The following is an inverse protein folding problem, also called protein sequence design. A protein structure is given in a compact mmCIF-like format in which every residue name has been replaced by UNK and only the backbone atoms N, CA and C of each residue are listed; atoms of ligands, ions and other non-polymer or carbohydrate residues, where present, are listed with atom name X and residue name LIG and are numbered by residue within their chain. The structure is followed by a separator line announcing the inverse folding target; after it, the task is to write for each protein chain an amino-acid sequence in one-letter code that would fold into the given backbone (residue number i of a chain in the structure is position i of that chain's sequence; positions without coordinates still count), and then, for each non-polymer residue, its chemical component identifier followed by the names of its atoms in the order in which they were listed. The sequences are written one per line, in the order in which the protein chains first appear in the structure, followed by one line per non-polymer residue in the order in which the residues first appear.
data_IF_327612926395
#
_entry.id   IF_327612926395
#
_cell.length_a   1.000
_cell.length_b   1.000
_cell.length_c   1.000
_cell.angle_alpha   90.00
_cell.angle_beta   90.00
_cell.angle_gamma   90.00
#
_symmetry.space_group_name_H-M   'P 1'
#
loop_
_entity.id
_entity.type
_entity.pdbx_description
1 polymer ?
#
# COMPACT_ATOMS: atom_id res chain seq x y z
N UNK A 1 14.09 -4.42 0.43
CA UNK A 1 12.59 -4.11 1.43
C UNK A 1 11.45 -4.66 1.09
N UNK A 2 10.85 -5.40 1.90
CA UNK A 2 9.24 -6.03 1.22
C UNK A 2 8.54 -5.02 1.81
N UNK A 3 7.05 -5.77 1.18
CA UNK A 3 6.04 -4.62 1.63
C UNK A 3 5.91 -4.45 3.55
N UNK A 4 6.11 -5.73 4.15
CA UNK A 4 6.13 -6.09 5.50
C UNK A 4 7.37 -4.91 6.15
N UNK A 5 8.34 -4.69 5.50
CA UNK A 5 9.67 -3.68 6.29
C UNK A 5 8.70 -1.76 6.43
N UNK A 6 7.59 -1.76 5.35
CA UNK A 6 7.15 -0.31 5.59
C UNK A 6 6.50 -0.03 6.65
N UNK A 7 6.96 1.03 6.85
CA UNK A 7 5.92 1.70 8.65
C UNK A 7 5.32 3.00 8.22
N UNK A 8 3.36 2.97 8.29
CA UNK A 8 2.51 3.78 8.01
C UNK A 8 3.62 5.36 8.28
N UNK A 9 3.53 6.41 7.58
CA UNK A 9 3.54 7.71 7.29
C UNK A 9 4.82 7.61 6.30
N UNK A 10 5.30 6.59 5.66
CA UNK A 10 6.62 6.12 5.17
C UNK A 10 6.13 6.55 3.56
N UNK A 11 6.79 7.40 2.74
CA UNK A 11 6.68 8.04 1.23
C UNK A 11 6.85 7.31 0.58
N UNK A 12 6.39 6.73 -0.69
CA UNK A 12 7.20 5.62 -2.04
C UNK A 12 5.96 6.29 -3.14
N UNK A 13 7.29 5.96 -3.84
CA UNK A 13 6.63 5.73 -5.59
C UNK A 13 6.08 4.73 -5.92
N UNK A 14 4.58 4.89 -6.13
CA UNK A 14 4.18 3.22 -6.97
C UNK A 14 4.35 3.96 -8.46
N UNK A 15 4.87 2.90 -9.67
CA UNK A 15 4.59 2.53 -10.64
C UNK A 15 4.30 4.21 -10.65
N UNK A 16 5.66 5.59 -10.56
CA UNK A 16 6.37 6.80 -10.73
C UNK A 16 5.39 7.64 -9.63
N UNK A 17 4.26 7.06 -9.32
CA UNK A 17 2.72 8.47 -8.60
C UNK A 17 3.69 8.09 -7.11
N UNK A 18 3.60 9.65 -6.38
CA UNK A 18 3.92 9.52 -5.22
C UNK A 18 2.38 9.10 -4.81
N UNK A 19 3.19 8.36 -2.95
CA UNK A 19 1.97 7.43 -2.20
C UNK A 19 2.93 7.06 -0.66
N UNK A 20 1.98 7.42 0.15
CA UNK A 20 1.84 7.31 1.73
C UNK A 20 1.34 5.97 2.01
N UNK A 21 2.30 5.11 2.82
CA UNK A 21 2.01 3.89 3.31
C UNK A 21 1.13 3.96 4.53
N UNK A 22 -0.21 4.05 4.83
CA UNK A 22 -1.12 3.76 5.65
C UNK A 22 -1.50 3.32 6.86
N UNK A 23 -0.54 2.10 6.64
CA UNK A 23 -0.67 0.94 7.24
C UNK A 23 -1.70 -0.38 7.19
N UNK A 24 -2.13 -1.28 7.92
CA UNK A 24 -2.85 -2.28 7.61
C UNK A 24 -4.08 -1.62 7.86
N UNK A 25 -5.28 -1.40 6.91
CA UNK A 25 -6.67 -1.35 7.57
C UNK A 25 -7.80 -2.27 6.97
N UNK A 26 -8.86 -1.73 7.76
CA UNK A 26 -9.78 -2.41 7.30
C UNK A 26 -10.77 -1.61 5.59
N UNK A 27 -11.11 -2.43 4.56
CA UNK A 27 -11.05 -1.60 4.08
C UNK A 27 -12.46 -2.48 3.44
N UNK A 28 -13.40 -1.38 3.07
CA UNK A 28 -14.86 -1.67 2.62
C UNK A 28 -14.90 -2.38 1.25
N UNK A 29 -14.48 -3.96 1.04
CA UNK A 29 -14.84 -3.91 -0.88
C UNK A 29 -16.40 -4.84 -0.73
N UNK A 30 -16.76 -4.40 -2.52
CA UNK A 30 -18.42 -4.86 -2.53
C UNK A 30 -18.06 -6.16 -2.23
N UNK A 31 -19.67 -7.43 -1.70
CA UNK A 31 -19.30 -8.91 -2.09
C UNK A 31 -18.74 -9.70 -1.19
N UNK A 32 -17.96 -8.61 -0.50
CA UNK A 32 -16.88 -9.39 0.48
C UNK A 32 -16.46 -8.87 1.77
N UNK A 33 -17.08 -7.89 1.99
CA UNK A 33 -17.77 -7.23 3.82
C UNK A 33 -16.41 -5.86 3.83
N UNK A 34 -16.10 -6.34 5.23
CA UNK A 34 -14.71 -5.37 5.40
C UNK A 34 -13.59 -6.54 5.41
N UNK A 35 -12.57 -6.10 4.82
CA UNK A 35 -11.71 -7.18 4.95
C UNK A 35 -10.42 -6.41 5.12
N UNK A 36 -8.83 -6.90 6.17
CA UNK A 36 -7.90 -6.13 5.70
C UNK A 36 -6.89 -6.05 4.62
N UNK A 37 -6.05 -4.87 4.75
CA UNK A 37 -5.58 -4.83 3.23
C UNK A 37 -4.22 -3.62 3.97
N UNK A 38 -3.18 -3.42 3.09
CA UNK A 38 -2.26 -3.20 2.97
C UNK A 38 -2.71 -1.63 2.02
N UNK A 39 -2.70 -0.67 3.04
CA UNK A 39 -3.33 0.50 2.56
C UNK A 39 -2.31 2.06 1.99
N UNK A 40 -2.28 2.16 0.54
CA UNK A 40 -1.04 3.08 0.25
C UNK A 40 -2.35 4.82 -0.45
N UNK A 41 -2.11 5.24 0.18
CA UNK A 41 -2.66 7.01 -0.84
C UNK A 41 -1.72 7.59 -1.47
N UNK A 42 -2.35 8.09 -2.06
CA UNK A 42 -1.44 8.66 -3.23
C UNK A 42 -1.34 10.07 -2.97
N UNK A 43 -0.19 10.63 -3.22
CA UNK A 43 -0.13 11.98 -2.14
C UNK A 43 -0.68 13.48 -3.22
N UNK A 44 -1.73 14.33 -1.99
CA UNK A 44 -2.50 15.08 -2.83
C UNK A 44 -3.68 14.99 -3.95
N UNK A 45 -4.06 13.27 -4.12
CA UNK A 45 -5.40 12.93 -4.83
C UNK A 45 -5.84 12.08 -3.75
N UNK A 46 -7.18 11.45 -3.80
CA UNK A 46 -8.13 10.72 -3.21
C UNK A 46 -7.76 9.05 -3.82
N UNK A 47 -6.47 8.68 -4.29
CA UNK A 47 -6.62 7.86 -5.01
C UNK A 47 -6.10 6.33 -3.94
N UNK A 48 -6.33 5.56 -3.82
CA UNK A 48 -6.16 4.56 -3.00
C UNK A 48 -5.17 3.65 -3.86
N UNK A 49 -4.21 2.37 -3.32
CA UNK A 49 -3.88 1.57 -3.58
C UNK A 49 -3.84 0.50 -2.80
N UNK A 50 -4.11 -0.77 -3.08
CA UNK A 50 -4.59 -1.56 -2.16
C UNK A 50 -3.75 -2.87 -2.52
N UNK A 51 -3.32 -3.92 -1.20
CA UNK A 51 -1.78 -5.07 -1.16
C UNK A 51 -2.82 -5.74 0.01
N UNK A 52 -2.96 -7.32 -0.34
CA UNK A 52 -3.28 -8.11 0.04
C UNK A 52 -2.46 -8.16 1.35
N UNK A 53 -2.42 -8.65 2.89
CA UNK A 53 -1.90 -8.48 3.76
C UNK A 53 -0.94 -9.76 3.30
N UNK A 54 -1.51 -11.05 2.51
CA UNK A 54 -0.34 -12.34 2.20
C UNK A 54 0.84 -11.80 1.12
N UNK A 55 0.47 -10.43 0.74
CA UNK A 55 1.92 -9.57 -0.20
C UNK A 55 3.17 -8.96 0.10
N UNK A 56 2.78 -9.15 1.91
CA UNK A 56 3.96 -8.72 3.09
C UNK A 56 5.04 -9.29 2.93
N UNK A 57 5.29 -10.45 2.31
CA UNK A 57 6.51 -11.07 1.89
C UNK A 57 7.52 -10.47 0.42
N UNK A 58 6.62 -9.77 -0.68
CA UNK A 58 6.82 -9.42 -1.77
C UNK A 58 7.73 -8.07 -1.74
N UNK A 59 8.63 -8.31 -2.52
CA UNK A 59 9.98 -6.90 -2.53
C UNK A 59 8.96 -5.86 -3.07
N UNK A 60 9.62 -4.62 -2.43
CA UNK A 60 8.77 -3.20 -3.33
C UNK A 60 9.69 -3.18 -4.64
N UNK A 61 10.49 -3.74 -5.24
CA UNK A 61 10.50 -3.73 -6.54
C UNK A 61 9.78 -4.48 -7.58
N UNK A 62 9.71 -5.58 -6.94
CA UNK A 62 8.67 -6.48 -7.85
C UNK A 62 6.96 -5.98 -7.88
N UNK A 63 6.68 -4.85 -7.07
CA UNK A 63 5.74 -4.42 -7.12
C UNK A 63 6.11 -2.91 -7.58
N UNK A 64 6.94 -2.67 -8.02
CA UNK A 64 7.27 -1.21 -8.53
C UNK A 64 7.13 -0.35 -7.28
N UNK A 65 7.37 -0.69 -6.77
CA UNK A 65 7.58 0.39 -5.59
C UNK A 65 8.76 0.84 -4.97
N UNK A 66 9.29 2.14 -4.97
CA UNK A 66 10.79 2.59 -4.51
C UNK A 66 10.65 3.47 -3.55
N UNK A 67 11.51 3.40 -2.67
CA UNK A 67 11.02 4.95 -1.76
C UNK A 67 12.13 6.27 -1.96
N UNK A 68 11.58 7.06 -1.53
CA UNK A 68 12.16 8.19 -1.84
C UNK A 68 13.01 8.97 -0.46
#
# INVERSE_FOLDING_TARGET
MTLSDLKPGQKVTINGMLAEYKGIQKVKIPNFGKIEKRVFQGEGINIYKYYSIADGTKTLESEIIKLI
#
